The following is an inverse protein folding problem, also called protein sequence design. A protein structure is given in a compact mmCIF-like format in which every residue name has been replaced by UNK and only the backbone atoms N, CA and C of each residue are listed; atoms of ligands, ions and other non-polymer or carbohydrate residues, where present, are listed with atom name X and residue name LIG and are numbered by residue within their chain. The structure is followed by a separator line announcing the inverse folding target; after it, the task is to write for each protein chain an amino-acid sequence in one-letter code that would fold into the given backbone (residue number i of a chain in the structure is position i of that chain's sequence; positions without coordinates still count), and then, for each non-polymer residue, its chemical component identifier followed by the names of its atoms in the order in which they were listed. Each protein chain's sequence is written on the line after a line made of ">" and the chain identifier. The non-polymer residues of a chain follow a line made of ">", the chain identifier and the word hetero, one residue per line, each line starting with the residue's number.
data_IF_610908516993
#
_entry.id   IF_610908516993
#
_cell.length_a   1.000
_cell.length_b   1.000
_cell.length_c   1.000
_cell.angle_alpha   90.00
_cell.angle_beta   90.00
_cell.angle_gamma   90.00
#
_symmetry.space_group_name_H-M   'P 1'
#
loop_
_entity.id
_entity.type
_entity.pdbx_description
1 polymer ?
#
# COMPACT_ATOMS: atom_id res chain seq x y z
N UNK A 1 -8.00 -1.50 -21.78
CA UNK A 1 -8.29 -1.56 -20.00
C UNK A 1 -7.53 -2.55 -19.77
N UNK A 2 -6.66 -2.20 -19.07
CA UNK A 2 -5.96 -2.61 -18.23
C UNK A 2 -6.31 -3.33 -17.46
N UNK A 3 -6.09 -4.54 -16.83
CA UNK A 3 -6.89 -5.45 -15.64
C UNK A 3 -6.22 -5.37 -14.99
N UNK A 4 -6.52 -6.12 -13.30
CA UNK A 4 -6.09 -6.02 -12.18
C UNK A 4 -4.95 -6.80 -12.46
N UNK A 5 -4.47 -7.89 -12.87
CA UNK A 5 -4.16 -8.79 -13.47
C UNK A 5 -2.38 -7.75 -14.07
N UNK A 6 -2.23 -7.08 -14.74
CA UNK A 6 -1.48 -6.00 -15.40
C UNK A 6 -1.20 -5.38 -14.20
N UNK A 7 -2.18 -4.84 -13.08
CA UNK A 7 -1.81 -3.69 -11.90
C UNK A 7 -0.76 -4.43 -11.05
N UNK A 8 -1.12 -5.60 -10.86
CA UNK A 8 -0.29 -6.82 -9.84
C UNK A 8 1.27 -6.90 -10.45
N UNK A 9 0.86 -6.76 -11.91
CA UNK A 9 2.60 -7.30 -12.21
C UNK A 9 3.52 -6.20 -12.38
N UNK A 10 2.72 -5.40 -12.89
CA UNK A 10 3.90 -3.95 -13.07
C UNK A 10 3.80 -3.24 -11.62
N UNK A 11 3.02 -3.57 -10.67
CA UNK A 11 3.53 -3.54 -9.24
C UNK A 11 4.45 -4.07 -8.10
N UNK A 12 4.95 -5.42 -8.95
CA UNK A 12 5.41 -6.31 -8.59
C UNK A 12 5.47 -7.09 -7.45
N UNK A 13 6.66 -7.54 -6.58
CA UNK A 13 5.99 -8.41 -5.27
C UNK A 13 5.76 -7.64 -4.00
N UNK A 14 6.09 -6.56 -4.02
CA UNK A 14 5.34 -5.40 -3.50
C UNK A 14 3.89 -5.48 -3.28
N UNK A 15 3.20 -5.52 -3.94
CA UNK A 15 1.83 -6.07 -4.01
C UNK A 15 1.12 -7.04 -2.90
N UNK A 16 1.62 -7.81 -3.18
CA UNK A 16 1.20 -8.92 -2.14
C UNK A 16 1.30 -8.61 -0.46
N UNK A 17 2.26 -8.37 0.30
CA UNK A 17 2.45 -7.87 1.12
C UNK A 17 1.41 -6.53 1.51
N UNK A 18 1.56 -5.82 0.75
CA UNK A 18 0.42 -4.63 0.72
C UNK A 18 -0.89 -5.02 0.67
N UNK A 19 -1.35 -5.84 -0.26
CA UNK A 19 -2.96 -6.64 -0.15
C UNK A 19 -3.19 -7.42 1.07
N UNK A 20 -2.51 -8.28 1.56
CA UNK A 20 -2.11 -8.93 2.81
C UNK A 20 -2.79 -8.12 3.94
N UNK A 21 -1.78 -7.24 4.33
CA UNK A 21 -1.86 -6.30 5.09
C UNK A 21 -2.58 -5.20 5.30
N UNK A 22 -3.34 -5.08 4.00
CA UNK A 22 -4.55 -4.41 3.72
C UNK A 22 -5.81 -4.87 4.19
N UNK A 23 -5.66 -5.67 4.12
CA UNK A 23 -6.74 -6.93 4.26
C UNK A 23 -6.95 -6.57 5.86
N UNK A 24 -5.60 -7.03 6.33
CA UNK A 24 -5.39 -7.10 8.10
C UNK A 24 -5.90 -5.88 8.64
N UNK A 25 -5.73 -4.98 8.12
CA UNK A 25 -5.56 -3.13 8.47
C UNK A 25 -7.48 -3.14 8.85
N UNK A 26 -8.05 -3.26 7.40
CA UNK A 26 -9.45 -3.17 6.74
C UNK A 26 -10.47 -4.12 8.38
N UNK A 27 -9.77 -5.58 8.45
CA UNK A 27 -10.70 -6.43 9.34
C UNK A 27 -10.54 -5.78 10.56
N UNK A 28 -9.44 -5.14 10.95
CA UNK A 28 -8.69 -4.85 12.05
C UNK A 28 -9.86 -3.43 12.30
N UNK A 29 -10.06 -2.59 11.60
CA UNK A 29 -11.10 -1.48 11.66
C UNK A 29 -12.56 -1.92 11.76
N UNK A 30 -13.00 -2.86 11.00
CA UNK A 30 -13.72 -3.20 11.16
C UNK A 30 -14.79 -3.96 12.37
N UNK A 31 -13.52 -4.84 12.65
CA UNK A 31 -13.64 -5.10 14.06
C UNK A 31 -13.47 -4.43 15.34
N UNK A 32 -13.10 -3.26 15.31
CA UNK A 32 -13.60 -1.99 16.20
C UNK A 32 -14.53 -1.54 16.40
N UNK A 33 -15.04 -1.06 14.53
CA UNK A 33 -16.46 -0.44 14.37
C UNK A 33 -18.06 -1.62 15.01
N UNK A 34 -17.11 -2.26 15.47
CA UNK A 34 -18.00 -3.47 15.54
C UNK A 34 -18.41 -3.57 17.60
N UNK A 35 -17.25 -3.76 18.26
CA UNK A 35 -17.29 -3.52 19.28
C UNK A 35 -15.90 -2.53 19.80
N UNK A 36 -16.30 -1.28 19.69
CA UNK A 36 -15.20 -0.42 19.87
C UNK A 36 -14.25 -0.58 21.33
N UNK A 37 -13.58 -1.38 21.31
CA UNK A 37 -12.45 -1.59 22.79
C UNK A 37 -11.00 -1.13 21.94
N UNK A 38 -10.45 -0.28 23.07
CA UNK A 38 -9.36 0.11 23.25
C UNK A 38 -8.04 -0.61 22.67
N UNK A 39 -7.82 -1.88 22.86
CA UNK A 39 -6.73 -2.98 22.10
C UNK A 39 -7.25 -2.90 20.98
N UNK A 40 -8.38 -3.35 20.47
CA UNK A 40 -8.67 -3.58 19.19
C UNK A 40 -8.38 -2.06 18.27
N UNK A 41 -8.29 -1.49 18.57
CA UNK A 41 -8.11 -0.24 18.02
C UNK A 41 -6.24 0.29 18.24
N UNK A 42 -5.91 -0.56 19.17
CA UNK A 42 -4.11 -0.51 19.11
C UNK A 42 -3.72 -1.68 18.18
N UNK A 43 -4.47 -2.83 17.94
CA UNK A 43 -4.34 -3.44 16.82
C UNK A 43 -4.38 -3.26 15.35
N UNK A 44 -5.57 -2.16 15.01
CA UNK A 44 -5.58 -1.58 13.99
C UNK A 44 -4.76 -0.60 13.63
N UNK A 45 -4.15 0.34 14.60
CA UNK A 45 -3.00 0.87 14.57
C UNK A 45 -2.01 0.82 13.71
N UNK A 46 -1.66 -0.71 14.91
CA UNK A 46 -0.18 -1.17 14.68
C UNK A 46 -0.31 -1.79 12.98
N UNK A 47 -1.70 -2.39 12.90
CA UNK A 47 -1.59 -3.14 11.19
C UNK A 47 -1.92 -1.87 10.09
N UNK A 48 -2.20 -0.67 10.49
CA UNK A 48 -2.15 0.44 9.46
C UNK A 48 -0.60 0.93 9.69
N UNK A 49 0.18 0.57 10.50
CA UNK A 49 1.58 1.24 10.74
C UNK A 49 2.11 -0.05 9.46
N UNK A 50 2.03 -1.14 9.66
CA UNK A 50 3.02 -2.15 9.20
C UNK A 50 2.64 -2.11 7.20
N UNK A 51 1.10 -1.74 7.19
CA UNK A 51 0.81 -1.80 5.74
C UNK A 51 1.49 -0.15 5.28
N UNK A 52 1.92 1.07 5.88
CA UNK A 52 2.98 2.15 5.62
C UNK A 52 3.80 1.66 5.40
N UNK A 53 4.53 0.57 6.47
CA UNK A 53 5.78 0.32 6.06
C UNK A 53 6.17 -0.76 4.92
N UNK A 54 4.74 -1.57 4.80
CA UNK A 54 5.24 -2.39 3.42
C UNK A 54 5.30 -1.60 2.03
N UNK A 55 4.18 -0.46 1.84
CA UNK A 55 3.96 0.28 1.15
C UNK A 55 5.20 1.24 0.71
N UNK A 56 5.55 1.56 1.71
CA UNK A 56 7.30 2.47 1.53
C UNK A 56 8.30 1.47 1.10
N UNK A 57 8.63 0.28 1.79
CA UNK A 57 9.07 -0.71 1.73
C UNK A 57 9.31 -1.04 -0.10
N UNK A 58 7.83 -1.17 -0.62
CA UNK A 58 7.24 -2.06 -1.84
C UNK A 58 8.18 -0.83 -3.02
N UNK A 59 7.68 0.14 -2.71
CA UNK A 59 7.95 1.46 -3.54
C UNK A 59 9.51 1.78 -3.09
N UNK A 60 10.02 1.29 -2.65
CA UNK A 60 11.89 1.25 -2.55
C UNK A 60 12.41 0.48 -3.32
N UNK A 61 11.81 -0.54 -3.10
CA UNK A 61 11.94 -1.76 -4.07
C UNK A 61 12.30 -1.77 -5.56
N UNK A 62 10.79 -1.03 -6.08
CA UNK A 62 10.39 -0.65 -7.27
C UNK A 62 11.62 0.39 -7.70
N UNK A 63 11.46 1.27 -7.01
CA UNK A 63 12.61 2.12 -7.57
C UNK A 63 14.26 1.78 -7.70
N UNK A 64 14.91 0.94 -6.49
CA UNK A 64 15.71 0.08 -6.37
C UNK A 64 16.31 -0.43 -7.82
N UNK A 65 14.76 -1.33 -8.81
CA UNK A 65 14.75 -1.98 -9.69
C UNK A 65 15.06 -1.27 -10.62
N UNK A 66 14.15 -0.10 -10.74
CA UNK A 66 14.45 1.05 -11.83
C UNK A 66 15.81 1.47 -12.42
N UNK A 67 16.48 1.51 -10.65
CA UNK A 67 17.97 2.54 -10.91
C UNK A 67 18.77 1.08 -11.55
N UNK A 68 18.32 0.30 -10.96
CA UNK A 68 19.33 -0.95 -11.14
C UNK A 68 19.61 -1.75 -13.18
N UNK A 69 18.32 -1.29 -13.31
CA UNK A 69 17.81 -1.63 -15.22
C UNK A 69 18.11 -0.09 -15.64
N UNK A 70 18.36 0.98 -15.43
CA UNK A 70 18.77 2.47 -15.92
C UNK A 70 20.69 2.12 -16.13
N UNK A 71 21.31 1.61 -14.87
CA UNK A 71 22.78 1.47 -14.80
C UNK A 71 23.11 1.10 -16.22
N UNK A 72 22.74 0.00 -16.16
CA UNK A 72 23.33 -0.92 -17.56
C UNK A 72 23.13 -0.29 -18.64
N UNK A 73 24.54 0.13 -19.54
CA UNK A 73 24.00 0.53 -21.34
C UNK A 73 23.38 -0.28 -22.38
N UNK A 74 24.05 -1.68 -21.86
CA UNK A 74 23.29 -2.46 -22.94
C UNK A 74 21.53 -2.47 -22.56
N UNK A 75 21.11 -2.77 -21.33
CA UNK A 75 20.07 -2.68 -21.29
C UNK A 75 19.08 -1.57 -21.64
N UNK A 76 19.81 -0.48 -21.77
CA UNK A 76 18.86 0.83 -21.76
C UNK A 76 19.56 2.17 -22.97
N UNK A 77 19.10 1.96 -24.16
CA UNK A 77 19.97 3.11 -24.98
C UNK A 77 19.52 3.87 -24.20
N UNK A 78 20.36 5.59 -24.88
CA UNK A 78 20.37 6.63 -24.34
C UNK A 78 18.60 7.24 -24.60
N UNK A 79 18.23 7.02 -25.89
CA UNK A 79 16.95 7.65 -26.58
C UNK A 79 15.79 6.95 -25.68
N UNK A 80 16.17 6.18 -24.65
CA UNK A 80 14.96 4.98 -23.70
C UNK A 80 14.86 5.76 -22.64
N UNK A 81 16.15 6.05 -21.89
CA UNK A 81 16.04 6.48 -20.72
C UNK A 81 14.77 7.01 -19.67
N UNK A 82 14.07 8.42 -20.90
CA UNK A 82 13.14 8.76 -20.00
C UNK A 82 12.32 8.52 -20.10
N UNK A 83 11.39 7.36 -21.02
CA UNK A 83 10.82 7.11 -21.25
C UNK A 83 10.45 5.43 -20.18
N UNK A 84 11.59 4.48 -19.86
CA UNK A 84 12.11 3.50 -18.88
C UNK A 84 11.91 4.49 -17.41
N UNK A 85 12.29 5.97 -17.12
CA UNK A 85 12.09 6.33 -15.84
C UNK A 85 11.04 6.44 -15.51
N UNK A 86 10.32 7.01 -16.65
CA UNK A 86 8.56 7.53 -16.11
C UNK A 86 7.55 6.54 -16.13
N UNK A 87 7.98 5.43 -16.74
CA UNK A 87 7.44 3.84 -16.65
C UNK A 87 7.52 3.06 -15.22
N UNK A 88 8.64 3.02 -15.01
CA UNK A 88 9.33 3.24 -13.80
C UNK A 88 8.87 3.27 -12.69
N UNK A 89 8.57 4.56 -12.52
CA UNK A 89 8.21 5.58 -11.78
C UNK A 89 6.54 5.25 -11.30
N UNK A 90 5.84 5.37 -12.86
CA UNK A 90 4.52 4.59 -12.55
C UNK A 90 4.17 3.64 -11.69
N UNK A 91 5.40 2.31 -11.99
CA UNK A 91 5.63 1.08 -11.27
C UNK A 91 5.44 1.03 -9.99
N UNK A 92 6.28 2.23 -9.68
CA UNK A 92 6.21 2.05 -7.89
C UNK A 92 5.38 2.98 -7.01
N UNK A 93 4.74 3.80 -7.74
CA UNK A 93 3.38 4.32 -7.10
C UNK A 93 2.17 3.67 -7.18
N UNK A 94 2.14 1.96 -7.42
CA UNK A 94 1.57 1.12 -7.79
C UNK A 94 0.91 0.69 -6.12
N UNK A 95 2.11 -0.13 -5.09
CA UNK A 95 1.88 -0.39 -3.85
C UNK A 95 1.15 0.82 -3.34
N UNK A 96 1.24 2.01 -3.14
CA UNK A 96 0.85 3.01 -2.69
C UNK A 96 -0.67 3.27 -3.20
N UNK A 97 -0.99 3.21 -4.15
CA UNK A 97 -2.36 3.11 -5.02
C UNK A 97 -3.17 2.28 -4.23
N UNK A 98 -2.66 1.09 -3.83
CA UNK A 98 -3.74 -0.01 -3.42
C UNK A 98 -3.15 0.33 -1.75
N UNK A 99 -2.27 0.10 -1.69
CA UNK A 99 -2.36 0.37 0.18
C UNK A 99 -3.25 1.69 0.43
N UNK A 100 -3.12 2.83 -0.16
CA UNK A 100 -4.09 4.11 0.08
C UNK A 100 -5.31 3.44 -0.01
N UNK A 101 -5.95 3.02 -1.01
CA UNK A 101 -7.39 2.52 -1.02
C UNK A 101 -7.71 1.47 0.63
N UNK A 102 -6.78 0.55 0.85
CA UNK A 102 -6.91 -0.12 2.14
C UNK A 102 -6.88 1.18 3.81
N UNK A 103 -5.68 1.98 3.34
CA UNK A 103 -5.77 3.00 4.46
C UNK A 103 -7.18 3.56 4.48
N UNK A 104 -7.67 4.56 3.68
CA UNK A 104 -9.09 4.84 3.24
C UNK A 104 -10.09 4.49 3.85
N UNK A 105 -10.34 3.14 3.35
CA UNK A 105 -11.49 2.14 3.97
C UNK A 105 -11.47 2.56 5.57
N UNK A 106 -9.93 1.72 5.63
CA UNK A 106 -9.63 1.43 7.04
C UNK A 106 -9.94 2.94 8.18
N UNK A 107 -9.51 3.53 7.62
CA UNK A 107 -10.00 4.92 8.48
C UNK A 107 -11.25 5.36 8.34
N UNK A 108 -12.02 5.75 7.30
CA UNK A 108 -13.50 5.45 7.32
C UNK A 108 -14.43 4.75 8.48
N UNK A 109 -14.07 3.30 8.61
CA UNK A 109 -14.71 2.63 9.29
C UNK A 109 -14.29 2.73 10.57
N UNK A 110 -12.68 3.24 11.01
CA UNK A 110 -12.49 3.59 12.23
C UNK A 110 -13.40 4.81 13.02
N UNK A 111 -13.21 5.60 11.96
CA UNK A 111 -13.98 6.87 12.44
C UNK A 111 -16.09 6.88 12.89
N UNK A 112 -16.48 5.38 12.02
CA UNK A 112 -17.46 5.01 12.58
C UNK A 112 -17.32 4.46 13.78
N UNK A 113 -16.50 3.69 14.48
CA UNK A 113 -16.17 2.91 15.29
C UNK A 113 -15.92 3.69 16.54
N UNK A 114 -15.22 5.28 16.39
CA UNK A 114 -14.86 6.01 16.99
C UNK A 114 -16.43 6.79 17.84
N UNK A 115 -17.60 7.38 16.53
CA UNK A 115 -18.76 7.62 16.61
C UNK A 115 -19.46 6.46 17.80
N UNK A 116 -19.23 5.22 17.82
CA UNK A 116 -19.97 4.16 18.58
C UNK A 116 -19.32 4.41 19.85
N UNK A 117 -17.72 4.47 20.17
CA UNK A 117 -17.67 4.06 21.08
C UNK A 117 -18.38 5.13 23.01
N UNK A 118 -18.62 4.19 23.13
CA UNK A 118 -19.11 4.23 24.63
C UNK A 118 -18.29 6.10 25.34
N UNK A 119 -19.17 6.80 25.45
CA UNK A 119 -18.04 8.15 26.15
C UNK A 119 -17.64 8.18 27.77
N UNK A 120 -16.36 8.15 27.55
CA UNK A 120 -15.86 8.27 28.84
C UNK A 120 -16.03 9.67 29.09
N UNK A 121 -16.89 9.64 30.11
CA UNK A 121 -17.53 10.74 30.75
C UNK A 121 -16.37 10.58 32.52
#
# INVERSE_FOLDING_TARGET
>A
MSGLGDFFVEGGWGMYPTLVFGVMTVGGAVWFAVKPEPRRLAFTAAMWLTLVSAIVHATWTDLAAVMAYLEDPAKTPDGAIARTLVTGLKESTRPGALGGTFLTLALLIVAIGALRAPRRD
#
